data_IF_138921366762
#
_entry.id   IF_138921366762
#
_cell.length_a   1.000
_cell.length_b   1.000
_cell.length_c   1.000
_cell.angle_alpha   90.00
_cell.angle_beta   90.00
_cell.angle_gamma   90.00
#
_symmetry.space_group_name_H-M   'P 1'
#
loop_
_entity.id
_entity.type
_entity.pdbx_description
1 polymer ?
#
# COMPACT_ATOMS: atom_id res chain seq x y z
N UNK A 1 10.14 -11.72 8.69
CA UNK A 1 11.34 -12.55 8.78
C UNK A 1 11.53 -12.77 7.20
N UNK A 2 12.56 -12.28 6.65
CA UNK A 2 13.27 -12.72 4.93
C UNK A 2 14.48 -13.39 5.61
N UNK A 3 14.35 -14.32 5.32
CA UNK A 3 15.66 -15.85 5.71
C UNK A 3 15.75 -16.76 4.59
N UNK A 4 16.20 -16.84 3.47
CA UNK A 4 16.76 -17.72 2.93
C UNK A 4 17.03 -18.84 3.22
N UNK A 5 17.79 -19.10 4.21
CA UNK A 5 18.12 -20.73 4.68
C UNK A 5 16.90 -21.40 5.39
N UNK A 6 16.23 -20.35 6.21
CA UNK A 6 15.33 -20.52 7.15
C UNK A 6 13.54 -20.57 6.83
N UNK A 7 12.68 -21.28 5.61
CA UNK A 7 11.45 -20.70 5.21
C UNK A 7 10.86 -20.67 6.08
N UNK A 8 11.12 -21.72 7.05
CA UNK A 8 9.95 -22.13 8.34
C UNK A 8 9.61 -20.36 9.12
N UNK A 9 10.53 -19.60 9.13
CA UNK A 9 10.51 -18.44 9.99
C UNK A 9 10.11 -17.52 9.62
N UNK A 10 9.81 -17.79 7.99
CA UNK A 10 9.08 -16.52 6.90
C UNK A 10 7.81 -15.85 8.27
N UNK A 11 7.61 -14.49 8.16
CA UNK A 11 6.40 -13.61 8.70
C UNK A 11 6.25 -14.54 9.97
N UNK A 12 6.83 -14.83 11.23
CA UNK A 12 7.00 -15.03 12.40
C UNK A 12 7.77 -14.00 12.78
N UNK A 13 7.28 -13.25 13.91
CA UNK A 13 7.75 -12.61 15.45
C UNK A 13 8.85 -13.16 15.66
N UNK A 14 10.23 -12.16 15.59
CA UNK A 14 11.51 -12.66 16.45
C UNK A 14 11.27 -12.90 18.09
N UNK A 15 10.58 -12.22 18.23
CA UNK A 15 9.89 -12.24 20.02
C UNK A 15 9.25 -13.64 20.47
N UNK A 16 8.07 -13.87 19.76
CA UNK A 16 7.71 -15.15 19.59
C UNK A 16 8.45 -16.57 19.40
N UNK A 17 9.67 -16.50 18.57
CA UNK A 17 10.98 -17.29 18.09
C UNK A 17 11.67 -17.65 19.98
N UNK A 18 12.32 -16.53 20.06
CA UNK A 18 13.09 -16.72 21.05
C UNK A 18 12.81 -16.80 22.54
N UNK A 19 11.03 -16.75 22.27
CA UNK A 19 10.27 -16.81 23.96
C UNK A 19 9.97 -19.02 23.65
N UNK A 20 9.80 -19.76 22.60
CA UNK A 20 9.83 -20.88 22.67
C UNK A 20 10.94 -21.81 22.87
N UNK A 21 12.19 -21.13 22.33
CA UNK A 21 13.86 -21.75 22.38
C UNK A 21 13.99 -21.05 23.94
N UNK A 22 13.64 -20.32 24.57
CA UNK A 22 14.67 -19.88 25.94
C UNK A 22 15.24 -18.85 25.70
N UNK A 23 16.01 -18.40 24.21
CA UNK A 23 16.95 -17.63 23.86
C UNK A 23 16.59 -16.11 23.97
N UNK A 24 17.63 -15.27 24.16
CA UNK A 24 17.76 -13.72 24.26
C UNK A 24 17.43 -13.57 22.85
N UNK A 25 16.50 -12.61 22.51
CA UNK A 25 16.07 -11.72 21.57
C UNK A 25 17.13 -11.51 20.63
N UNK A 26 17.92 -10.69 21.16
CA UNK A 26 18.84 -10.20 20.15
C UNK A 26 20.33 -11.24 19.62
N UNK A 27 20.24 -11.98 20.93
CA UNK A 27 21.54 -13.43 20.80
C UNK A 27 20.57 -13.99 19.32
N UNK A 28 19.48 -14.58 19.64
CA UNK A 28 18.94 -15.45 18.33
C UNK A 28 18.61 -14.22 17.25
N UNK A 29 18.81 -13.12 17.24
CA UNK A 29 18.77 -12.29 16.04
C UNK A 29 20.25 -12.47 15.27
N UNK A 30 21.66 -12.24 16.16
CA UNK A 30 22.72 -12.26 15.82
C UNK A 30 23.07 -13.67 15.26
N UNK A 31 22.28 -14.80 15.69
CA UNK A 31 22.47 -16.12 15.71
C UNK A 31 22.33 -16.79 14.02
N UNK A 32 20.73 -16.13 14.05
CA UNK A 32 20.08 -15.98 12.97
C UNK A 32 21.17 -15.45 11.55
N UNK A 33 21.30 -14.46 11.94
CA UNK A 33 22.01 -13.41 10.97
C UNK A 33 23.79 -14.25 10.71
N UNK A 34 23.75 -14.62 11.38
CA UNK A 34 25.28 -15.72 11.05
C UNK A 34 25.12 -16.67 10.15
N UNK A 35 23.55 -17.47 10.46
CA UNK A 35 23.41 -18.67 9.80
C UNK A 35 23.03 -18.01 8.01
N UNK A 36 22.42 -16.91 8.02
CA UNK A 36 22.33 -16.59 6.63
C UNK A 36 23.15 -16.32 5.93
N UNK A 37 23.95 -16.50 4.32
CA UNK A 37 24.40 -16.41 3.89
C UNK A 37 24.83 -15.06 3.42
N UNK A 38 25.70 -14.67 3.12
CA UNK A 38 26.27 -13.05 2.80
C UNK A 38 25.61 -12.17 4.22
N UNK A 39 25.02 -12.57 5.34
CA UNK A 39 24.14 -11.63 5.84
C UNK A 39 22.77 -11.67 5.73
N UNK A 40 22.79 -12.42 4.90
CA UNK A 40 21.21 -11.68 4.23
C UNK A 40 19.70 -11.27 4.69
N UNK A 41 20.31 -12.31 6.37
CA UNK A 41 19.16 -11.95 7.28
C UNK A 41 18.24 -10.35 7.26
N UNK A 42 16.92 -10.06 7.11
CA UNK A 42 15.69 -9.75 7.02
C UNK A 42 15.11 -9.42 7.94
N UNK A 43 14.97 -8.49 8.94
CA UNK A 43 13.79 -8.60 9.82
C UNK A 43 12.85 -7.32 9.56
N UNK A 44 11.82 -7.52 9.24
CA UNK A 44 10.68 -6.33 9.73
C UNK A 44 10.57 -5.69 11.01
N UNK A 45 11.00 -4.37 11.32
CA UNK A 45 10.69 -3.50 12.25
C UNK A 45 9.92 -2.67 11.53
N UNK A 46 8.39 -2.72 12.69
CA UNK A 46 7.57 -1.68 12.32
C UNK A 46 7.89 -0.57 13.44
N UNK A 47 8.41 1.01 13.06
CA UNK A 47 8.78 1.96 13.22
C UNK A 47 7.85 3.07 13.79
N UNK A 48 6.49 2.75 13.77
CA UNK A 48 5.17 3.24 13.52
C UNK A 48 3.72 3.10 13.13
N UNK A 49 3.11 3.72 13.49
CA UNK A 49 1.31 3.46 13.43
C UNK A 49 1.17 1.53 13.21
N UNK A 50 2.27 0.79 14.96
CA UNK A 50 1.41 -0.31 15.00
C UNK A 50 0.52 -0.65 15.68
N UNK A 51 0.10 0.26 16.51
CA UNK A 51 -0.90 0.25 17.41
C UNK A 51 -2.53 0.10 16.37
N UNK A 52 -3.13 -0.26 16.20
CA UNK A 52 -4.08 -0.67 15.45
C UNK A 52 -5.28 -0.03 16.17
N UNK A 53 -5.57 0.57 17.34
CA UNK A 53 -6.61 1.05 18.22
C UNK A 53 -6.22 2.62 17.71
N UNK A 54 -4.89 2.73 18.11
CA UNK A 54 -4.21 4.21 17.57
C UNK A 54 -4.33 4.91 16.05
N UNK A 55 -4.64 3.85 15.05
CA UNK A 55 -4.19 3.97 13.91
C UNK A 55 -5.97 3.98 13.19
N UNK A 56 -6.93 3.45 14.01
CA UNK A 56 -8.56 3.03 14.18
C UNK A 56 -8.75 5.06 14.75
N UNK A 57 -8.42 5.05 15.74
CA UNK A 57 -9.04 6.33 16.23
C UNK A 57 -8.39 7.62 15.43
N UNK A 58 -7.20 7.57 14.58
CA UNK A 58 -6.73 8.37 13.55
C UNK A 58 -7.24 8.22 12.51
N UNK A 59 -7.87 7.57 11.88
CA UNK A 59 -8.90 7.23 10.87
C UNK A 59 -9.68 8.15 10.93
N UNK A 60 -10.59 7.73 12.20
CA UNK A 60 -12.06 8.18 12.63
C UNK A 60 -11.79 10.11 13.27
N UNK A 61 -10.32 10.37 13.23
CA UNK A 61 -10.63 11.72 13.86
C UNK A 61 -10.77 12.75 12.32
N UNK A 62 -11.56 13.95 12.51
CA UNK A 62 -11.73 14.72 12.13
C UNK A 62 -10.50 15.96 11.31
N UNK A 63 -10.27 16.16 10.19
CA UNK A 63 -9.43 16.59 9.64
C UNK A 63 -7.78 15.98 9.82
N UNK A 64 -7.70 14.29 9.94
CA UNK A 64 -6.57 13.68 9.83
C UNK A 64 -6.74 13.05 8.45
N UNK A 65 -5.92 13.35 7.35
CA UNK A 65 -5.79 12.98 6.01
C UNK A 65 -4.88 11.79 6.19
N UNK A 66 -5.22 10.90 4.81
CA UNK A 66 -4.35 10.06 4.70
C UNK A 66 -3.09 10.76 3.59
N UNK A 67 -2.26 10.54 4.07
CA UNK A 67 -1.05 10.86 3.68
C UNK A 67 0.45 9.81 3.85
N UNK A 68 1.33 9.18 2.71
CA UNK A 68 2.59 8.81 2.94
C UNK A 68 2.85 8.93 1.74
N UNK A 69 4.61 9.68 2.01
CA UNK A 69 5.12 9.24 0.57
C UNK A 69 6.68 9.69 1.38
N UNK A 70 7.48 8.94 1.51
CA UNK A 70 8.71 8.92 1.57
C UNK A 70 9.84 8.98 -0.03
N UNK A 71 8.56 9.60 -1.10
CA UNK A 71 9.52 9.79 -2.16
C UNK A 71 10.28 8.69 -2.82
N UNK A 72 10.05 7.24 -2.42
CA UNK A 72 10.76 6.53 -2.76
C UNK A 72 12.51 6.07 -2.19
N UNK A 73 12.75 6.91 -0.86
CA UNK A 73 13.65 6.89 -0.54
C UNK A 73 14.41 5.64 -0.01
N UNK A 74 13.15 4.88 0.72
CA UNK A 74 13.42 3.50 1.29
C UNK A 74 12.24 2.34 0.39
N UNK A 75 12.33 2.69 -0.54
CA UNK A 75 11.75 1.13 -1.84
C UNK A 75 12.35 -0.08 -1.53
N UNK A 76 13.64 -0.11 -0.90
CA UNK A 76 13.84 -1.71 -0.75
C UNK A 76 13.11 -2.18 0.80
N UNK A 77 13.00 -0.99 1.68
CA UNK A 77 12.37 -1.47 2.81
C UNK A 77 10.65 -1.08 3.11
N UNK A 78 10.23 -0.27 2.18
CA UNK A 78 9.12 -0.07 2.58
C UNK A 78 7.86 -0.27 0.57
N UNK A 79 6.42 -0.36 1.28
CA UNK A 79 5.85 -0.98 0.22
C UNK A 79 4.39 0.09 0.82
N UNK A 80 5.06 1.69 0.17
CA UNK A 80 3.11 2.32 0.94
C UNK A 80 2.30 2.24 -0.43
N UNK A 81 2.52 1.88 -1.78
CA UNK A 81 1.45 2.51 -3.24
C UNK A 81 0.49 1.22 -2.45
N UNK A 82 0.53 0.50 -1.69
CA UNK A 82 -0.83 -0.49 -1.01
C UNK A 82 -1.76 0.51 -0.18
N UNK A 83 -1.50 1.43 0.11
CA UNK A 83 -2.45 2.36 1.31
C UNK A 83 -4.17 2.26 0.73
N UNK A 84 -4.42 2.38 -0.72
CA UNK A 84 -5.82 2.23 -0.98
C UNK A 84 -6.60 1.05 -0.32
N UNK A 85 -5.55 -0.30 -1.32
CA UNK A 85 -6.20 -1.61 -1.02
C UNK A 85 -6.03 -1.97 0.31
N UNK A 86 -5.22 -1.67 0.77
CA UNK A 86 -5.18 -2.56 2.31
C UNK A 86 -6.06 -1.34 3.79
N UNK A 87 -6.21 0.06 3.00
CA UNK A 87 -7.61 0.52 3.62
C UNK A 87 -9.00 0.32 3.70
N UNK A 88 -9.48 -0.02 2.35
CA UNK A 88 -10.65 -0.77 1.91
C UNK A 88 -10.65 -2.33 2.24
N UNK A 89 -9.02 -3.24 2.37
CA UNK A 89 -9.78 -4.44 2.60
C UNK A 89 -9.46 -4.70 3.92
N UNK A 90 -8.00 -4.13 4.43
CA UNK A 90 -7.76 -4.34 6.43
C UNK A 90 -8.76 -3.54 7.17
N UNK A 91 -8.74 -2.31 6.28
CA UNK A 91 -9.34 -1.47 7.50
C UNK A 91 -11.06 -1.22 7.05
N UNK A 92 -11.73 -1.06 6.46
CA UNK A 92 -13.13 -1.13 6.04
C UNK A 92 -13.70 -2.54 6.13
N UNK A 93 -13.36 -3.61 5.29
CA UNK A 93 -13.60 -4.69 5.26
C UNK A 93 -13.54 -6.06 6.26
N UNK A 94 -12.33 -6.06 6.89
CA UNK A 94 -12.27 -6.53 7.35
C UNK A 94 -12.50 -6.58 8.86
N UNK A 95 -11.46 -5.35 9.72
CA UNK A 95 -11.92 -4.66 10.88
C UNK A 95 -12.83 -3.80 11.37
N UNK A 96 -13.52 -3.73 10.83
CA UNK A 96 -14.88 -2.10 10.10
C UNK A 96 -14.81 -1.45 11.18
N UNK A 97 -13.73 -0.54 11.11
CA UNK A 97 -13.13 0.76 11.61
C UNK A 97 -14.04 1.64 10.96
N UNK A 98 -14.00 2.03 9.51
CA UNK A 98 -14.59 2.66 8.56
C UNK A 98 -15.68 2.22 8.03
N UNK A 99 -16.70 3.19 7.48
CA UNK A 99 -17.45 3.02 6.40
C UNK A 99 -16.60 2.98 5.16
N UNK A 100 -17.18 2.36 4.16
CA UNK A 100 -16.52 2.31 3.07
C UNK A 100 -17.19 3.56 2.18
N UNK A 101 -18.37 4.24 2.33
CA UNK A 101 -18.24 5.74 1.64
C UNK A 101 -17.21 6.81 2.51
N UNK A 102 -16.52 6.55 3.80
CA UNK A 102 -16.27 7.38 4.38
C UNK A 102 -14.29 6.89 3.86
N UNK A 103 -14.31 5.82 3.89
CA UNK A 103 -12.81 5.65 3.24
C UNK A 103 -12.85 6.01 1.78
N UNK A 104 -13.67 5.98 1.31
CA UNK A 104 -13.86 6.17 -0.75
C UNK A 104 -13.14 7.65 -0.30
N UNK A 105 -14.38 8.80 0.68
CA UNK A 105 -14.63 10.17 0.65
C UNK A 105 -12.86 10.49 1.23
N UNK A 106 -12.13 9.84 2.03
CA UNK A 106 -11.29 10.23 2.31
C UNK A 106 -9.94 9.97 1.40
N UNK A 107 -10.12 9.09 0.17
CA UNK A 107 -9.10 8.68 -0.65
C UNK A 107 -9.38 9.31 -1.59
N UNK A 108 -10.71 10.10 -2.04
CA UNK A 108 -11.29 10.77 -3.14
C UNK A 108 -10.95 12.53 -3.00
N UNK A 109 -12.28 13.20 -2.49
CA UNK A 109 -12.47 13.67 -2.25
C UNK A 109 -11.72 14.94 -1.05
N UNK A 110 -11.35 14.43 -0.01
CA UNK A 110 -10.33 14.75 0.83
C UNK A 110 -9.72 15.16 0.38
N UNK A 111 -8.55 14.21 -0.32
CA UNK A 111 -7.40 14.57 -1.35
C UNK A 111 -7.56 15.99 -2.20
N UNK A 112 -8.80 15.86 -3.09
CA UNK A 112 -8.91 16.34 -4.08
C UNK A 112 -9.07 18.10 -3.90
N UNK A 113 -9.89 17.98 -2.52
CA UNK A 113 -9.62 19.56 -1.69
C UNK A 113 -8.69 20.09 -1.00
N UNK A 114 -7.58 19.26 -0.37
CA UNK A 114 -6.04 19.76 -0.04
C UNK A 114 -5.36 19.66 -0.91
N UNK A 115 -5.62 19.72 -2.32
CA UNK A 115 -4.54 20.26 -3.86
C UNK A 115 -5.26 21.60 -4.48
N UNK A 116 -7.04 21.60 -3.84
CA UNK A 116 -7.69 22.48 -4.87
C UNK A 116 -8.16 22.13 -6.07
N UNK A 117 -8.49 20.99 -6.36
CA UNK A 117 -8.82 20.30 -7.06
C UNK A 117 -10.23 20.77 -7.54
N UNK A 118 -10.75 21.45 -8.41
CA UNK A 118 -12.59 21.34 -8.22
C UNK A 118 -13.29 20.44 -9.09
N UNK A 119 -12.63 19.78 -9.97
CA UNK A 119 -13.07 18.89 -11.05
C UNK A 119 -13.13 17.42 -10.84
N UNK A 120 -12.57 16.92 -10.01
CA UNK A 120 -12.47 15.64 -9.44
C UNK A 120 -12.31 15.75 -8.01
N UNK A 121 -11.95 13.68 -7.56
CA UNK A 121 -12.51 13.20 -6.41
C UNK A 121 -13.57 13.24 -6.39
N UNK A 122 -14.89 13.47 -7.40
CA UNK A 122 -16.24 13.30 -6.69
C UNK A 122 -17.07 12.37 -8.08
N UNK A 123 -17.65 11.76 -8.49
CA UNK A 123 -18.55 11.16 -9.08
C UNK A 123 -19.92 12.36 -9.00
N UNK A 124 -19.77 13.32 -10.08
CA UNK A 124 -20.75 14.35 -10.42
C UNK A 124 -20.16 14.76 -12.21
N UNK A 125 -21.81 15.27 -12.57
CA UNK A 125 -22.13 15.50 -14.18
C UNK A 125 -20.83 16.67 -14.26
N UNK A 126 -19.60 16.85 -15.49
CA UNK A 126 -18.96 17.95 -15.36
C UNK A 126 -17.55 17.71 -14.65
N UNK A 127 -17.27 16.76 -14.03
CA UNK A 127 -16.67 16.23 -12.97
C UNK A 127 -15.44 15.35 -14.02
N UNK A 128 -14.00 15.41 -14.31
CA UNK A 128 -13.57 14.28 -14.88
C UNK A 128 -13.95 13.06 -14.64
N UNK A 129 -13.79 12.05 -15.00
CA UNK A 129 -14.04 10.71 -15.65
C UNK A 129 -12.76 10.07 -14.97
N UNK A 130 -12.37 10.22 -13.52
CA UNK A 130 -11.20 9.55 -13.02
C UNK A 130 -12.10 8.60 -11.91
N UNK A 131 -12.58 7.79 -12.48
CA UNK A 131 -13.10 6.62 -12.03
C UNK A 131 -12.38 5.41 -11.66
N UNK A 132 -12.44 4.30 -10.42
CA UNK A 132 -12.54 3.49 -9.97
C UNK A 132 -13.33 2.13 -10.18
N UNK A 133 -13.27 0.73 -10.37
CA UNK A 133 -14.75 -0.21 -9.73
C UNK A 133 -13.88 -1.45 -9.47
N UNK A 134 -14.37 -1.73 -8.48
CA UNK A 134 -13.48 -2.45 -7.41
C UNK A 134 -14.83 -3.44 -6.68
N UNK A 135 -14.61 -4.32 -6.22
CA UNK A 135 -14.99 -5.99 -5.60
C UNK A 135 -14.68 -4.94 -4.07
N UNK A 136 -15.24 -4.77 -3.51
CA UNK A 136 -15.48 -4.51 -1.84
C UNK A 136 -15.49 -5.99 -1.08
N UNK A 137 -15.52 -7.01 -1.10
CA UNK A 137 -15.58 -8.37 -0.82
C UNK A 137 -13.86 -8.74 -0.88
N UNK A 138 -13.77 -8.38 -1.91
CA UNK A 138 -12.47 -9.08 -2.58
C UNK A 138 -10.76 -8.21 -2.67
N UNK A 139 -11.38 -6.57 -2.52
CA UNK A 139 -10.17 -5.92 -2.97
C UNK A 139 -8.94 -6.05 -1.43
N UNK A 140 -7.96 -6.29 -1.90
CA UNK A 140 -6.86 -6.39 -1.03
C UNK A 140 -5.63 -5.78 -1.90
N UNK A 141 -4.11 -5.49 -1.04
CA UNK A 141 -3.10 -5.27 -2.01
C UNK A 141 -2.03 -6.07 -2.84
N UNK A 142 -2.83 -7.67 -2.12
CA UNK A 142 -1.75 -8.47 -2.56
C UNK A 142 -0.78 -8.95 -1.80
N UNK A 143 0.41 -9.78 -2.63
CA UNK A 143 1.62 -10.23 -1.57
C UNK A 143 2.51 -8.76 -2.01
N UNK A 144 3.10 -8.72 -0.86
CA UNK A 144 4.51 -7.46 -0.94
C UNK A 144 5.53 -8.45 -1.45
N UNK A 145 6.30 -8.12 -2.20
CA UNK A 145 7.09 -8.90 -2.68
C UNK A 145 8.67 -8.26 -3.09
N UNK A 146 9.86 -8.72 -3.36
CA UNK A 146 10.96 -8.54 -3.53
C UNK A 146 11.44 -8.33 -4.84
N UNK A 147 11.62 -7.49 -5.43
CA UNK A 147 12.85 -7.45 -6.79
C UNK A 147 13.39 -7.02 -7.27
N UNK A 148 14.64 -7.31 -7.84
CA UNK A 148 15.76 -7.15 -8.29
C UNK A 148 15.73 -5.83 -9.57
N UNK A 149 14.91 -5.05 -9.84
CA UNK A 149 14.69 -3.69 -11.25
C UNK A 149 15.64 -2.55 -11.09
N UNK A 150 16.27 -2.24 -10.54
CA UNK A 150 17.15 -1.24 -10.28
C UNK A 150 18.46 -1.45 -10.73
N UNK A 151 18.80 -0.03 -11.36
CA UNK A 151 20.26 0.13 -11.61
C UNK A 151 21.04 -0.63 -10.73
N UNK A 152 22.25 -1.01 -11.15
CA UNK A 152 23.48 -1.41 -9.86
C UNK A 152 22.87 -3.26 -9.11
N UNK A 153 21.74 -3.30 -10.02
CA UNK A 153 21.08 -4.32 -9.30
C UNK A 153 20.10 -4.12 -7.59
N UNK A 154 19.86 -3.12 -7.45
CA UNK A 154 19.05 -2.38 -6.57
C UNK A 154 17.85 -3.29 -6.61
N UNK A 155 17.59 -3.28 -5.46
CA UNK A 155 16.05 -4.16 -4.90
C UNK A 155 15.26 -2.84 -4.82
N UNK A 156 14.00 -3.30 -4.66
CA UNK A 156 12.81 -2.62 -3.78
C UNK A 156 11.72 -3.49 -4.23
N UNK A 157 10.72 -3.65 -2.71
CA UNK A 157 9.64 -4.29 -2.74
C UNK A 157 8.39 -3.43 -3.46
N UNK A 158 7.30 -4.43 -4.04
CA UNK A 158 6.25 -3.92 -4.66
C UNK A 158 5.24 -5.00 -4.30
N UNK A 159 4.30 -4.19 -4.61
CA UNK A 159 2.81 -5.42 -4.69
C UNK A 159 2.30 -4.92 -5.95
N UNK A 160 2.24 -5.28 -6.93
CA UNK A 160 1.93 -5.64 -8.05
C UNK A 160 0.97 -6.22 -8.92
N UNK A 161 0.22 -6.84 -7.51
CA UNK A 161 -0.51 -8.42 -7.94
C UNK A 161 -2.18 -7.61 -6.87
N UNK A 162 -2.74 -7.06 -7.02
CA UNK A 162 -3.76 -6.61 -6.09
C UNK A 162 -4.90 -7.37 -6.62
N UNK A 163 -5.94 -7.60 -5.54
CA UNK A 163 -7.35 -8.64 -5.87
C UNK A 163 -8.03 -7.38 -5.80
N UNK A 164 -9.60 -7.73 -6.70
CA UNK A 164 -10.72 -6.92 -6.03
C UNK A 164 -11.06 -5.79 -7.30
N UNK A 165 -9.95 -5.06 -8.12
CA UNK A 165 -9.31 -4.04 -8.51
C UNK A 165 -10.27 -4.52 -10.11
N UNK A 166 -11.67 -4.28 -10.88
CA UNK A 166 -12.00 -4.73 -11.99
C UNK A 166 -12.04 -3.24 -13.03
N UNK A 167 -12.22 -2.29 -13.19
CA UNK A 167 -11.79 -0.84 -13.82
C UNK A 167 -11.62 0.51 -13.43
N UNK A 168 -10.07 0.85 -14.27
CA UNK A 168 -9.42 2.22 -14.11
C UNK A 168 -10.07 3.08 -15.21
N UNK A 169 -10.59 4.06 -14.63
CA UNK A 169 -10.63 5.43 -15.86
C UNK A 169 -9.53 6.35 -15.49
N UNK A 170 -8.95 7.12 -16.58
CA UNK A 170 -8.26 8.07 -15.93
C UNK A 170 -8.91 9.06 -17.15
N UNK A 171 -9.24 10.49 -16.86
CA UNK A 171 -9.59 11.28 -17.83
C UNK A 171 -10.69 10.98 -18.85
N UNK A 172 -11.91 9.77 -18.29
CA UNK A 172 -12.40 8.90 -19.14
C UNK A 172 -12.33 8.07 -20.19
N UNK A 173 -10.64 7.60 -20.80
CA UNK A 173 -10.04 6.18 -20.50
C UNK A 173 -10.18 5.18 -20.00
N UNK A 174 -10.14 4.14 -20.36
CA UNK A 174 -10.32 3.11 -19.34
C UNK A 174 -8.76 2.31 -19.93
N UNK A 175 -8.05 2.60 -18.62
CA UNK A 175 -6.65 1.87 -18.87
C UNK A 175 -6.44 0.88 -17.69
N UNK A 176 -7.32 0.03 -17.05
CA UNK A 176 -7.89 -1.16 -16.72
C UNK A 176 -9.07 -1.96 -16.75
N UNK A 177 -9.43 -3.48 -17.32
CA UNK A 177 -10.73 -3.86 -17.86
C UNK A 177 -10.40 -5.27 -17.10
N UNK A 178 -11.69 -5.47 -16.59
CA UNK A 178 -11.69 -6.92 -15.92
C UNK A 178 -10.00 -7.31 -14.86
N UNK A 179 -9.79 -6.21 -14.52
CA UNK A 179 -8.24 -6.41 -13.73
C UNK A 179 -6.96 -6.33 -14.38
N UNK A 180 -7.35 -6.11 -15.79
CA UNK A 180 -5.93 -6.25 -16.87
C UNK A 180 -5.87 -5.00 -17.27
N UNK A 181 -4.43 -4.78 -17.39
CA UNK A 181 -4.10 -3.40 -17.37
C UNK A 181 -4.19 -3.78 -19.15
N UNK A 182 -4.41 -2.20 -19.87
CA UNK A 182 -4.62 -2.18 -21.51
C UNK A 182 -3.57 -1.33 -21.54
N UNK A 183 -2.48 -1.99 -22.46
CA UNK A 183 -1.33 -1.66 -23.13
C UNK A 183 -1.97 0.17 -24.47
N UNK A 184 -2.62 -0.37 -25.20
CA UNK A 184 -2.84 0.63 -25.75
C UNK A 184 -3.35 2.32 -24.87
N UNK A 185 -4.01 1.92 -24.20
CA UNK A 185 -4.73 3.08 -23.05
C UNK A 185 -3.31 3.47 -22.43
N UNK A 186 -2.30 3.00 -22.19
CA UNK A 186 -1.51 3.21 -21.18
C UNK A 186 -0.68 3.79 -22.22
N UNK A 187 -0.29 3.40 -23.37
CA UNK A 187 0.77 4.04 -24.44
C UNK A 187 0.35 5.52 -24.66
N UNK A 188 -1.04 5.66 -24.79
CA UNK A 188 -1.73 7.12 -24.77
C UNK A 188 -1.57 8.19 -24.02
N UNK A 189 -0.80 7.53 -22.95
CA UNK A 189 -0.91 8.44 -21.63
C UNK A 189 -1.77 9.45 -21.08
N UNK A 190 -2.92 9.00 -20.72
CA UNK A 190 -3.99 9.69 -20.90
C UNK A 190 -4.14 10.64 -19.72
N UNK A 191 -3.39 10.62 -18.77
CA UNK A 191 -2.96 11.47 -17.66
C UNK A 191 -2.59 13.08 -17.97
N UNK A 192 -2.88 13.82 -17.37
CA UNK A 192 -2.64 15.49 -17.60
C UNK A 192 -1.85 16.20 -16.42
N UNK A 193 -1.11 17.03 -16.62
CA UNK A 193 -0.66 17.90 -15.61
C UNK A 193 -2.15 18.87 -14.65
N UNK A 194 -2.22 18.79 -13.92
CA UNK A 194 -3.25 19.00 -12.67
C UNK A 194 -2.50 20.11 -11.92
N UNK A 195 -3.26 21.20 -11.99
CA UNK A 195 -3.39 22.50 -11.27
C UNK A 195 -4.36 22.87 -10.40
N UNK A 196 -3.89 23.19 -9.21
CA UNK A 196 -5.21 24.17 -8.54
C UNK A 196 -5.97 25.05 -9.58
N UNK A 197 -6.99 24.88 -8.90
CA UNK A 197 -8.51 25.49 -9.56
C UNK A 197 -7.92 27.03 -9.13
N UNK A 198 -8.50 28.16 -9.54
CA UNK A 198 -7.58 29.91 -9.39
C UNK A 198 -9.06 29.73 -8.26
N UNK A 199 -8.37 30.46 -6.78
CA UNK A 199 -8.82 30.79 -5.77
C UNK A 199 -9.92 32.25 -6.16
#
# INVERSE_FOLDING_TARGET
>A
MDAPSSPDLVGRRLTDIAGETGADPFDLLLELALLEPDLKLRVKAMLANDDAEGVAMLLNTEGCTLGLSDAGAHVGQLCDAVLSTDLLGSWVRDKKVLTLENAVHKLTQVQANLFGFTDRGVLRVGALADIVVFDAATVSPGPVRRVVDFPANGERLTADQPTGMHHLFVNGVEVQRDGKLLQPALDSLPGRLVKPSPR
#
